data_IF_092340985770
#
_entry.id   IF_092340985770
#
_cell.length_a   1.000
_cell.length_b   1.000
_cell.length_c   1.000
_cell.angle_alpha   90.00
_cell.angle_beta   90.00
_cell.angle_gamma   90.00
#
_symmetry.space_group_name_H-M   'P 1'
#
loop_
_entity.id
_entity.type
_entity.pdbx_description
1 polymer ?
#
# COMPACT_ATOMS: atom_id res chain seq x y z
N UNK A 1 -35.45 -10.63 3.57
CA UNK A 1 -36.33 -11.26 4.59
C UNK A 1 -35.38 -12.87 4.84
N UNK A 2 -34.95 -12.77 6.17
CA UNK A 2 -34.23 -14.11 5.96
C UNK A 2 -34.41 -15.75 5.76
N UNK A 3 -33.65 -16.58 5.29
CA UNK A 3 -34.09 -17.49 5.75
C UNK A 3 -34.89 -18.01 6.83
N UNK A 4 -35.99 -18.69 6.68
CA UNK A 4 -36.41 -19.35 8.20
C UNK A 4 -35.79 -20.97 7.94
N UNK A 5 -34.99 -21.25 8.74
CA UNK A 5 -34.34 -22.47 8.51
C UNK A 5 -35.42 -23.34 9.23
N UNK A 6 -34.81 -24.57 9.38
CA UNK A 6 -35.29 -25.80 9.50
C UNK A 6 -36.29 -25.89 10.60
N UNK A 7 -35.22 -25.47 11.98
CA UNK A 7 -35.30 -25.38 13.46
C UNK A 7 -36.65 -24.26 13.66
N UNK A 8 -36.76 -23.49 13.16
CA UNK A 8 -37.91 -22.30 13.11
C UNK A 8 -39.23 -22.85 12.71
N UNK A 9 -38.98 -23.33 11.22
CA UNK A 9 -40.11 -24.47 10.61
C UNK A 9 -40.69 -24.97 11.61
N UNK A 10 -39.92 -26.10 12.43
CA UNK A 10 -40.30 -26.84 13.25
C UNK A 10 -41.01 -26.11 14.41
N UNK A 11 -40.23 -25.18 14.70
CA UNK A 11 -41.10 -24.32 16.14
C UNK A 11 -42.23 -23.65 15.76
N UNK A 12 -42.28 -23.31 14.67
CA UNK A 12 -43.62 -22.48 14.00
C UNK A 12 -44.83 -23.84 14.01
N UNK A 13 -44.15 -24.81 13.17
CA UNK A 13 -45.19 -26.01 13.45
C UNK A 13 -46.13 -26.33 14.57
N UNK A 14 -44.72 -26.94 15.31
CA UNK A 14 -45.34 -26.96 16.98
C UNK A 14 -45.81 -25.77 17.53
N UNK A 15 -46.13 -24.58 17.33
CA UNK A 15 -46.87 -23.61 18.25
C UNK A 15 -48.36 -23.47 17.35
N UNK A 16 -48.63 -23.89 16.08
CA UNK A 16 -49.82 -24.24 15.37
C UNK A 16 -50.33 -25.32 16.01
N UNK A 17 -49.39 -26.27 16.44
CA UNK A 17 -50.13 -27.64 16.52
C UNK A 17 -50.49 -27.70 18.42
N UNK A 18 -49.58 -26.45 19.10
CA UNK A 18 -50.53 -26.63 20.02
C UNK A 18 -51.50 -25.88 20.58
N UNK A 19 -52.26 -24.92 19.54
CA UNK A 19 -53.11 -24.22 18.77
C UNK A 19 -54.50 -24.81 18.62
N UNK A 20 -54.00 -26.11 18.02
CA UNK A 20 -55.37 -26.98 17.22
C UNK A 20 -55.51 -28.38 18.12
N UNK A 21 -54.32 -28.51 19.16
CA UNK A 21 -53.86 -29.57 19.81
C UNK A 21 -55.79 -30.03 20.92
N UNK A 22 -56.50 -28.57 21.41
CA UNK A 22 -57.97 -29.30 22.29
C UNK A 22 -58.80 -29.46 21.40
N UNK A 23 -58.65 -29.27 19.72
CA UNK A 23 -59.74 -30.08 18.71
C UNK A 23 -59.47 -30.83 18.77
N UNK A 24 -58.36 -31.56 18.80
CA UNK A 24 -57.87 -32.87 18.17
C UNK A 24 -58.31 -34.06 19.64
N UNK A 25 -57.90 -33.16 20.73
CA UNK A 25 -57.74 -34.10 21.86
C UNK A 25 -59.64 -34.43 22.26
N UNK A 26 -60.66 -33.76 21.72
CA UNK A 26 -61.80 -33.71 21.59
C UNK A 26 -62.27 -32.93 22.99
N UNK A 27 -61.61 -31.93 23.51
CA UNK A 27 -61.67 -31.25 24.42
C UNK A 27 -62.46 -29.74 24.33
N UNK A 28 -63.25 -29.66 23.06
CA UNK A 28 -64.21 -28.62 22.25
C UNK A 28 -65.11 -29.04 21.91
N UNK A 29 -66.34 -28.69 22.56
CA UNK A 29 -67.69 -28.62 22.53
C UNK A 29 -68.18 -28.45 20.56
N UNK A 30 -67.40 -27.36 20.19
CA UNK A 30 -67.41 -26.55 19.13
C UNK A 30 -65.91 -25.49 18.20
N UNK A 31 -65.49 -26.45 17.29
CA UNK A 31 -64.70 -25.73 16.59
C UNK A 31 -64.59 -24.36 16.51
N UNK A 32 -65.67 -24.12 15.94
CA UNK A 32 -65.80 -22.41 15.98
C UNK A 32 -65.82 -21.73 16.39
N UNK A 33 -66.19 -22.12 17.87
CA UNK A 33 -66.09 -21.36 19.12
C UNK A 33 -65.11 -21.34 19.63
N UNK A 34 -64.60 -22.24 19.81
CA UNK A 34 -62.85 -22.79 20.08
C UNK A 34 -62.09 -21.10 19.37
N UNK A 35 -62.30 -21.36 17.90
CA UNK A 35 -61.33 -20.92 17.21
C UNK A 35 -61.33 -19.49 16.77
N UNK A 36 -62.91 -18.66 17.36
CA UNK A 36 -63.15 -17.76 17.71
C UNK A 36 -62.24 -16.77 18.78
N UNK A 37 -62.92 -17.97 19.85
CA UNK A 37 -62.01 -17.59 21.37
C UNK A 37 -60.34 -17.55 20.91
N UNK A 38 -59.77 -18.51 20.76
CA UNK A 38 -58.34 -18.69 20.62
C UNK A 38 -57.91 -17.55 19.34
N UNK A 39 -58.45 -16.59 18.97
CA UNK A 39 -57.90 -15.87 18.20
C UNK A 39 -58.47 -14.11 18.12
N UNK A 40 -59.28 -14.80 19.33
CA UNK A 40 -60.01 -13.20 20.15
C UNK A 40 -58.49 -11.95 20.38
N UNK A 41 -57.13 -12.54 20.88
CA UNK A 41 -56.37 -11.72 20.82
C UNK A 41 -55.42 -12.04 20.22
N UNK A 42 -54.28 -11.26 19.64
CA UNK A 42 -53.13 -11.90 18.87
C UNK A 42 -52.00 -12.66 19.58
N UNK A 43 -52.10 -13.79 18.31
CA UNK A 43 -50.46 -14.77 19.31
C UNK A 43 -49.63 -14.32 18.67
N UNK A 44 -48.86 -15.20 19.86
CA UNK A 44 -46.82 -15.21 19.78
C UNK A 44 -46.93 -16.29 18.80
N UNK A 45 -46.11 -15.94 17.37
CA UNK A 45 -46.12 -17.31 16.86
C UNK A 45 -43.95 -16.57 16.63
N UNK A 46 -43.44 -17.96 16.50
CA UNK A 46 -42.08 -17.79 16.70
C UNK A 46 -41.52 -17.07 15.21
N UNK A 47 -40.72 -16.41 15.42
CA UNK A 47 -40.04 -15.66 14.33
C UNK A 47 -41.23 -14.75 13.65
N UNK A 48 -42.29 -14.82 14.11
CA UNK A 48 -43.30 -13.69 13.14
C UNK A 48 -43.62 -12.41 14.43
N UNK A 49 -43.12 -12.68 15.53
CA UNK A 49 -44.00 -12.60 16.67
C UNK A 49 -45.43 -12.46 16.97
N UNK A 50 -46.12 -11.25 17.21
CA UNK A 50 -47.52 -11.30 17.54
C UNK A 50 -48.44 -10.75 16.30
N UNK A 51 -49.06 -12.14 15.83
CA UNK A 51 -50.12 -12.06 14.89
C UNK A 51 -51.15 -11.98 15.27
N UNK A 52 -52.46 -11.23 14.55
CA UNK A 52 -53.54 -11.32 14.17
C UNK A 52 -54.20 -12.66 13.16
N UNK A 53 -54.84 -13.58 13.74
CA UNK A 53 -55.67 -14.52 12.65
C UNK A 53 -56.89 -14.44 12.54
N UNK A 54 -57.49 -14.79 11.77
CA UNK A 54 -58.96 -15.02 11.56
C UNK A 54 -59.10 -16.42 12.28
N UNK A 55 -60.34 -16.76 12.90
CA UNK A 55 -60.97 -17.68 13.10
C UNK A 55 -60.70 -18.85 12.16
N UNK A 56 -61.08 -18.82 10.82
CA UNK A 56 -60.96 -19.66 9.92
C UNK A 56 -59.45 -20.22 10.10
N UNK A 57 -58.47 -19.38 10.07
CA UNK A 57 -57.43 -19.65 10.19
C UNK A 57 -57.02 -21.32 11.05
N UNK A 58 -57.20 -21.06 12.10
CA UNK A 58 -57.38 -22.33 13.39
C UNK A 58 -57.85 -23.47 13.02
N UNK A 59 -58.97 -22.73 12.06
CA UNK A 59 -59.92 -24.52 11.25
C UNK A 59 -58.77 -24.99 10.55
N UNK A 60 -58.24 -24.21 9.38
CA UNK A 60 -57.63 -24.55 8.22
C UNK A 60 -56.36 -25.49 8.61
N UNK A 61 -55.45 -24.73 9.73
CA UNK A 61 -54.35 -25.70 10.45
C UNK A 61 -55.09 -27.22 11.07
N UNK A 62 -56.04 -27.15 11.52
CA UNK A 62 -56.91 -28.48 11.87
C UNK A 62 -56.70 -29.39 10.62
N UNK A 63 -57.80 -28.56 9.53
CA UNK A 63 -57.70 -29.41 8.44
C UNK A 63 -56.24 -30.47 7.72
N UNK A 64 -55.25 -28.82 7.74
CA UNK A 64 -53.64 -29.03 7.16
C UNK A 64 -53.58 -30.29 8.39
N UNK A 65 -53.37 -30.65 9.47
CA UNK A 65 -52.64 -31.52 10.23
C UNK A 65 -53.63 -32.82 9.79
N UNK A 66 -55.45 -32.89 10.00
CA UNK A 66 -55.49 -34.21 9.56
C UNK A 66 -54.93 -34.74 8.33
N UNK A 67 -54.83 -33.87 7.10
CA UNK A 67 -54.40 -34.58 6.07
C UNK A 67 -53.16 -35.00 5.81
N UNK A 68 -52.15 -34.23 6.52
CA UNK A 68 -50.36 -34.26 6.47
C UNK A 68 -49.96 -34.09 7.58
N UNK A 69 -50.88 -34.49 9.17
CA UNK A 69 -49.78 -34.54 9.99
C UNK A 69 -49.00 -33.16 10.52
N UNK A 70 -48.59 -33.01 11.60
CA UNK A 70 -47.17 -31.85 12.02
C UNK A 70 -46.71 -31.03 10.66
N UNK A 71 -45.91 -32.04 9.09
CA UNK A 71 -45.42 -31.58 8.62
C UNK A 71 -46.09 -30.84 7.85
N UNK A 72 -47.48 -30.93 7.63
CA UNK A 72 -48.24 -30.06 6.91
C UNK A 72 -48.53 -28.71 7.84
N UNK A 73 -48.31 -28.63 8.80
CA UNK A 73 -48.29 -26.75 9.41
C UNK A 73 -46.89 -26.39 9.20
N UNK A 74 -45.98 -26.59 8.63
CA UNK A 74 -44.52 -26.26 8.83
C UNK A 74 -44.94 -25.14 7.18
N UNK A 75 -44.10 -24.07 7.71
CA UNK A 75 -44.26 -22.87 6.77
C UNK A 75 -43.62 -23.32 5.18
N UNK A 76 -44.31 -23.20 4.19
CA UNK A 76 -44.26 -23.86 2.95
C UNK A 76 -43.06 -22.85 2.21
N UNK A 77 -42.13 -23.54 2.25
CA UNK A 77 -41.07 -22.45 1.46
C UNK A 77 -41.59 -22.03 -0.26
N UNK A 78 -41.69 -20.21 -0.34
CA UNK A 78 -41.96 -20.29 -1.39
C UNK A 78 -42.20 -20.55 -2.37
N UNK A 79 -43.01 -21.42 -3.62
CA UNK A 79 -42.61 -21.78 -5.07
C UNK A 79 -42.11 -20.91 -5.65
N UNK A 80 -42.12 -19.96 -5.63
CA UNK A 80 -41.45 -18.73 -6.68
C UNK A 80 -40.25 -18.44 -6.50
N UNK A 81 -39.59 -18.86 -5.67
CA UNK A 81 -38.01 -18.73 -5.66
C UNK A 81 -37.24 -18.66 -6.50
N UNK A 82 -36.43 -17.96 -6.85
CA UNK A 82 -35.24 -17.88 -7.98
C UNK A 82 -36.29 -17.65 -9.68
N UNK A 83 -37.49 -17.38 -9.40
CA UNK A 83 -38.32 -16.82 -10.38
C UNK A 83 -38.33 -15.77 -10.45
N UNK A 84 -37.68 -14.74 -11.15
CA UNK A 84 -38.35 -13.12 -11.61
C UNK A 84 -39.46 -13.45 -12.09
N UNK A 85 -40.51 -12.30 -11.61
CA UNK A 85 -41.83 -12.12 -11.83
C UNK A 85 -41.64 -11.07 -12.73
N UNK A 86 -40.55 -10.29 -13.51
CA UNK A 86 -40.38 -9.48 -13.80
C UNK A 86 -39.75 -9.98 -15.24
N UNK A 87 -38.92 -10.45 -15.00
CA UNK A 87 -37.94 -11.18 -16.42
C UNK A 87 -38.71 -12.37 -16.83
N UNK A 88 -38.86 -12.14 -18.36
CA UNK A 88 -39.45 -13.66 -18.75
C UNK A 88 -38.41 -14.36 -19.56
N UNK A 89 -38.93 -15.82 -19.76
CA UNK A 89 -37.71 -16.88 -19.65
C UNK A 89 -36.88 -16.22 -20.86
N UNK A 90 -37.41 -15.96 -21.95
CA UNK A 90 -36.00 -15.43 -22.72
C UNK A 90 -34.97 -14.38 -22.96
N UNK A 91 -35.79 -13.25 -21.65
CA UNK A 91 -34.84 -12.26 -20.83
C UNK A 91 -33.80 -12.90 -20.09
N UNK A 92 -34.60 -13.59 -19.51
CA UNK A 92 -33.52 -15.01 -18.19
C UNK A 92 -32.16 -15.81 -19.05
N UNK A 93 -32.56 -16.17 -20.02
CA UNK A 93 -31.89 -16.74 -21.21
C UNK A 93 -31.15 -15.95 -21.60
N UNK A 94 -31.18 -14.98 -21.89
CA UNK A 94 -30.42 -14.03 -23.02
C UNK A 94 -29.43 -13.12 -21.60
N UNK A 95 -29.72 -12.70 -20.60
CA UNK A 95 -29.10 -12.31 -19.69
C UNK A 95 -28.08 -13.55 -19.34
N UNK A 96 -28.55 -15.04 -18.95
CA UNK A 96 -27.30 -16.16 -18.59
C UNK A 96 -26.55 -16.42 -19.82
N UNK A 97 -26.70 -16.23 -21.02
CA UNK A 97 -25.98 -16.51 -22.03
C UNK A 97 -24.71 -15.36 -21.91
N UNK A 98 -25.06 -13.97 -21.91
CA UNK A 98 -24.13 -13.14 -22.32
C UNK A 98 -23.39 -13.39 -20.72
N UNK A 99 -23.98 -14.01 -19.53
CA UNK A 99 -23.06 -14.45 -17.96
C UNK A 99 -22.38 -15.29 -18.45
N UNK A 100 -22.23 -15.95 -19.35
CA UNK A 100 -21.39 -17.21 -19.38
C UNK A 100 -20.66 -16.84 -20.29
N UNK A 101 -20.24 -15.67 -21.75
CA UNK A 101 -19.89 -15.21 -22.07
C UNK A 101 -19.10 -14.34 -21.49
N UNK A 102 -19.34 -13.44 -20.71
CA UNK A 102 -18.72 -12.66 -20.02
C UNK A 102 -18.68 -12.48 -18.48
N UNK A 103 -18.19 -14.15 -17.89
CA UNK A 103 -18.36 -14.05 -16.25
C UNK A 103 -18.33 -13.09 -15.17
N UNK A 104 -17.11 -12.27 -15.70
CA UNK A 104 -16.20 -11.23 -14.06
C UNK A 104 -17.15 -9.70 -14.86
N UNK A 105 -17.67 -9.50 -15.98
CA UNK A 105 -18.31 -8.23 -16.15
C UNK A 105 -19.20 -7.85 -14.88
N UNK A 106 -19.05 -6.59 -14.62
CA UNK A 106 -20.19 -6.00 -14.15
C UNK A 106 -21.78 -6.46 -14.29
N UNK A 107 -22.64 -6.82 -13.40
CA UNK A 107 -24.34 -6.57 -13.71
C UNK A 107 -24.46 -4.91 -14.63
N UNK A 108 -24.05 -4.27 -14.50
CA UNK A 108 -24.01 -2.91 -15.40
C UNK A 108 -24.03 -3.43 -17.06
N UNK A 109 -22.25 -3.53 -17.13
CA UNK A 109 -21.80 -3.71 -18.43
C UNK A 109 -23.21 -4.94 -18.94
N UNK A 110 -23.30 -5.78 -18.39
CA UNK A 110 -23.94 -7.00 -19.26
C UNK A 110 -25.46 -6.30 -19.51
N UNK A 111 -26.13 -5.78 -18.23
CA UNK A 111 -27.87 -5.07 -18.94
C UNK A 111 -27.20 -3.89 -19.65
N UNK A 112 -26.01 -3.01 -20.14
CA UNK A 112 -25.94 -2.24 -20.85
C UNK A 112 -25.76 -2.61 -22.39
N UNK A 113 -25.32 -4.11 -22.46
CA UNK A 113 -25.09 -4.79 -23.77
C UNK A 113 -26.60 -5.26 -24.33
N UNK A 114 -27.10 -5.78 -23.35
CA UNK A 114 -28.36 -6.13 -23.30
C UNK A 114 -29.61 -5.87 -24.30
N UNK A 115 -29.73 -4.16 -23.46
CA UNK A 115 -29.96 -3.02 -23.89
C UNK A 115 -29.84 -2.46 -25.68
N UNK A 116 -28.74 -2.41 -25.44
CA UNK A 116 -27.72 -2.13 -26.95
C UNK A 116 -28.34 -3.15 -28.11
N UNK A 117 -28.42 -4.46 -27.88
CA UNK A 117 -28.55 -5.58 -28.61
C UNK A 117 -30.39 -5.66 -28.66
N UNK A 118 -30.75 -4.88 -28.09
CA UNK A 118 -32.29 -5.11 -28.34
C UNK A 118 -32.84 -6.87 -27.50
N UNK A 119 -31.93 -6.77 -26.61
CA UNK A 119 -32.91 -8.09 -25.91
C UNK A 119 -33.91 -7.97 -24.94
N UNK A 120 -33.97 -7.07 -24.55
CA UNK A 120 -34.98 -6.14 -23.82
C UNK A 120 -34.56 -4.57 -23.74
N UNK A 121 -36.04 -3.98 -23.40
CA UNK A 121 -35.72 -2.15 -22.96
C UNK A 121 -36.13 -2.10 -21.68
N UNK A 122 -35.37 -0.76 -21.60
CA UNK A 122 -34.96 -0.17 -20.15
C UNK A 122 -36.18 0.03 -19.34
N UNK A 123 -37.33 -0.25 -20.18
CA UNK A 123 -39.05 -0.39 -19.32
C UNK A 123 -39.75 -1.65 -18.65
N UNK A 124 -38.38 -2.57 -19.59
CA UNK A 124 -39.11 -3.84 -19.89
C UNK A 124 -38.53 -4.60 -18.26
N UNK A 125 -37.26 -4.61 -18.36
CA UNK A 125 -36.95 -4.75 -16.12
C UNK A 125 -35.58 -3.33 -15.80
N UNK A 126 -35.58 -3.28 -14.47
CA UNK A 126 -34.51 -2.45 -14.22
C UNK A 126 -33.49 -3.62 -13.72
N UNK A 127 -32.37 -2.41 -14.01
CA UNK A 127 -30.67 -2.88 -13.88
C UNK A 127 -31.28 -3.42 -12.19
N UNK A 128 -31.89 -2.76 -11.13
CA UNK A 128 -31.75 -3.65 -10.08
C UNK A 128 -32.42 -5.42 -10.14
N UNK A 129 -33.62 -5.11 -10.83
CA UNK A 129 -33.67 -6.54 -11.03
C UNK A 129 -32.96 -7.71 -11.64
N UNK A 130 -32.24 -7.48 -12.81
CA UNK A 130 -31.04 -7.33 -13.39
C UNK A 130 -30.08 -7.59 -12.38
N UNK A 131 -29.15 -7.04 -11.71
CA UNK A 131 -28.47 -7.58 -10.80
C UNK A 131 -29.06 -8.12 -9.91
N UNK A 132 -29.71 -8.21 -9.34
CA UNK A 132 -30.48 -9.42 -8.19
C UNK A 132 -30.19 -10.78 -9.42
N UNK A 133 -30.67 -10.81 -10.36
CA UNK A 133 -30.45 -12.28 -11.41
C UNK A 133 -29.13 -12.88 -11.26
N UNK A 134 -29.08 -11.66 -11.64
CA UNK A 134 -27.20 -11.89 -11.83
C UNK A 134 -26.12 -12.63 -10.38
N UNK A 135 -26.81 -11.80 -9.62
CA UNK A 135 -26.05 -12.27 -8.65
C UNK A 135 -26.85 -13.61 -7.82
N UNK A 136 -27.63 -14.22 -8.35
CA UNK A 136 -28.62 -15.42 -7.98
C UNK A 136 -27.69 -16.58 -8.61
N UNK A 137 -27.82 -16.16 -10.17
CA UNK A 137 -27.38 -17.14 -11.20
C UNK A 137 -25.69 -17.18 -11.50
N UNK A 138 -25.14 -16.08 -10.94
CA UNK A 138 -23.54 -16.14 -11.27
C UNK A 138 -22.77 -17.64 -10.81
N UNK A 139 -23.11 -17.86 -10.02
CA UNK A 139 -22.18 -19.44 -8.92
C UNK A 139 -22.17 -20.08 -10.15
N UNK A 140 -23.69 -20.76 -10.57
CA UNK A 140 -23.61 -21.37 -11.43
C UNK A 140 -23.60 -21.18 -12.89
N UNK A 141 -23.73 -20.10 -13.41
CA UNK A 141 -22.74 -19.61 -15.13
C UNK A 141 -21.56 -19.86 -14.59
N UNK A 142 -20.86 -19.67 -13.87
CA UNK A 142 -19.07 -19.98 -13.86
C UNK A 142 -18.51 -21.40 -13.04
N UNK A 143 -19.87 -22.00 -13.27
CA UNK A 143 -19.29 -23.71 -12.71
C UNK A 143 -18.69 -24.24 -14.00
N UNK A 144 -18.53 -23.71 -14.99
CA UNK A 144 -17.90 -24.53 -16.78
C UNK A 144 -16.49 -23.79 -17.10
N UNK A 145 -16.31 -22.56 -16.56
CA UNK A 145 -15.33 -21.84 -17.04
C UNK A 145 -13.70 -22.23 -15.97
N UNK A 146 -12.96 -22.77 -16.59
CA UNK A 146 -11.76 -23.14 -15.61
C UNK A 146 -10.97 -21.70 -14.84
N UNK A 147 -11.71 -22.08 -13.58
CA UNK A 147 -10.98 -21.19 -13.08
C UNK A 147 -9.56 -20.83 -13.16
N UNK A 148 -8.88 -20.05 -13.43
CA UNK A 148 -7.02 -20.10 -13.74
C UNK A 148 -6.49 -20.56 -12.16
N UNK A 149 -5.83 -21.56 -11.81
CA UNK A 149 -5.59 -21.80 -11.16
C UNK A 149 -4.66 -20.84 -10.38
N UNK A 150 -4.82 -20.08 -9.64
CA UNK A 150 -4.27 -19.05 -8.99
C UNK A 150 -3.20 -19.24 -8.15
N UNK A 151 -2.30 -20.53 -8.21
CA UNK A 151 -0.90 -20.56 -7.33
C UNK A 151 -0.90 -19.79 -6.42
N UNK A 152 -0.70 -20.02 -5.67
CA UNK A 152 -0.54 -19.44 -4.43
C UNK A 152 1.12 -19.48 -4.30
N UNK A 153 1.83 -17.84 -4.82
CA UNK A 153 2.76 -17.74 -4.77
C UNK A 153 3.12 -17.19 -3.57
N UNK A 154 4.62 -17.89 -2.59
CA UNK A 154 4.92 -16.81 -1.50
C UNK A 154 6.46 -17.72 -1.84
N UNK A 155 7.08 -16.44 -1.32
CA UNK A 155 8.74 -17.26 -1.19
C UNK A 155 8.93 -17.92 0.10
N UNK A 156 9.67 -18.66 0.23
CA UNK A 156 9.69 -19.65 1.49
C UNK A 156 11.03 -18.81 2.27
N UNK A 157 11.65 -18.18 1.86
CA UNK A 157 13.00 -17.55 2.51
C UNK A 157 12.57 -15.78 2.51
N UNK A 158 12.77 -15.20 3.88
CA UNK A 158 13.03 -13.40 4.19
C UNK A 158 13.98 -13.07 3.24
N UNK A 159 13.34 -11.87 2.74
CA UNK A 159 14.36 -11.15 2.12
C UNK A 159 14.56 -11.75 0.60
N UNK A 160 13.60 -12.38 0.34
CA UNK A 160 13.90 -12.98 -1.43
C UNK A 160 13.08 -11.90 -2.14
N UNK A 161 12.24 -11.24 -1.58
CA UNK A 161 10.92 -10.49 -1.95
C UNK A 161 10.36 -9.38 -1.11
N UNK A 162 10.67 -8.11 -1.51
CA UNK A 162 9.80 -7.52 -0.71
C UNK A 162 8.86 -6.94 -1.92
N UNK A 163 8.04 -6.58 -1.02
CA UNK A 163 6.53 -5.87 -1.90
C UNK A 163 6.55 -4.36 -1.27
N UNK A 164 6.38 -3.49 -2.48
CA UNK A 164 6.10 -2.04 -2.00
C UNK A 164 5.20 -1.34 -2.66
N UNK A 165 3.79 -0.42 -2.11
CA UNK A 165 3.18 0.78 -2.35
C UNK A 165 2.82 1.62 -1.42
N UNK A 166 2.41 2.52 -2.48
CA UNK A 166 1.98 3.89 -1.79
C UNK A 166 0.30 4.05 -1.35
N UNK A 167 -0.11 4.41 0.04
CA UNK A 167 -1.16 4.94 0.24
C UNK A 167 -1.81 6.06 0.76
N UNK A 168 -2.49 6.42 0.26
CA UNK A 168 -3.27 8.05 1.14
C UNK A 168 -3.45 7.85 2.77
N UNK A 169 -2.81 8.59 3.30
CA UNK A 169 -3.16 8.84 4.56
C UNK A 169 -4.06 9.82 5.31
N UNK A 170 -4.38 9.70 6.38
CA UNK A 170 -5.49 10.90 7.13
C UNK A 170 -4.43 12.26 6.43
N UNK A 171 -5.22 12.93 6.58
CA UNK A 171 -4.42 14.63 7.09
C UNK A 171 -4.38 14.97 8.35
N UNK A 172 -3.04 15.70 8.37
CA UNK A 172 -2.29 16.01 9.94
C UNK A 172 -2.17 17.37 9.58
N UNK A 173 -1.87 18.39 10.69
CA UNK A 173 -2.31 19.13 11.01
C UNK A 173 -2.94 20.54 11.80
N UNK A 174 -3.15 21.13 12.94
CA UNK A 174 -3.87 21.78 13.64
C UNK A 174 -4.74 23.09 12.56
N UNK A 175 -4.03 23.81 12.19
CA UNK A 175 -4.53 24.72 11.39
C UNK A 175 -4.32 24.22 9.88
N UNK A 176 -3.09 23.86 8.97
CA UNK A 176 -3.17 23.77 7.62
C UNK A 176 -3.15 22.06 8.14
N UNK A 177 -4.11 21.89 7.39
CA UNK A 177 -4.50 20.54 7.18
C UNK A 177 -3.27 19.66 5.72
N UNK A 178 -2.11 19.57 6.07
CA UNK A 178 -1.37 18.61 5.15
C UNK A 178 -1.89 17.15 4.56
N UNK A 179 -1.96 16.57 3.31
CA UNK A 179 -1.94 15.24 3.12
C UNK A 179 -0.94 14.57 3.93
N UNK A 180 -1.24 13.29 3.92
CA UNK A 180 -0.07 12.22 4.31
C UNK A 180 -0.58 10.87 3.03
N UNK A 181 1.13 10.22 2.91
CA UNK A 181 0.99 9.17 2.41
C UNK A 181 1.92 8.17 3.12
N UNK A 182 1.34 7.07 3.08
CA UNK A 182 1.84 5.88 3.76
C UNK A 182 2.26 4.96 2.21
N UNK A 183 3.91 5.35 2.89
CA UNK A 183 4.74 3.97 2.09
C UNK A 183 5.21 2.50 2.85
N UNK A 184 5.20 1.33 2.48
CA UNK A 184 5.15 0.63 2.88
C UNK A 184 6.12 -0.34 2.07
N UNK A 185 6.91 -1.13 2.97
CA UNK A 185 7.41 -2.36 2.61
C UNK A 185 6.99 -3.47 2.98
N UNK A 186 6.48 -4.77 2.53
CA UNK A 186 5.93 -5.96 3.10
C UNK A 186 7.29 -7.07 2.63
N UNK A 187 7.59 -8.07 3.58
CA UNK A 187 8.31 -9.26 2.92
C UNK A 187 7.18 -10.42 2.57
N UNK A 188 7.75 -11.37 1.54
CA UNK A 188 6.88 -11.63 0.87
C UNK A 188 6.43 -13.21 1.40
N UNK A 189 7.59 -13.43 1.81
CA UNK A 189 7.57 -14.83 2.89
C UNK A 189 6.86 -14.73 4.35
N UNK A 190 7.56 -13.80 5.15
CA UNK A 190 6.72 -13.53 6.76
C UNK A 190 5.87 -13.18 6.71
N UNK A 191 5.19 -11.89 5.96
CA UNK A 191 4.41 -10.88 5.89
C UNK A 191 4.80 -9.79 6.14
N UNK A 192 5.99 -9.86 7.16
CA UNK A 192 6.47 -8.85 8.20
C UNK A 192 7.03 -7.73 7.79
N UNK A 193 6.16 -6.39 7.97
CA UNK A 193 6.83 -5.05 7.30
C UNK A 193 8.23 -4.46 7.76
N UNK A 194 9.15 -4.72 6.77
CA UNK A 194 10.65 -3.67 6.86
C UNK A 194 10.20 -2.67 7.34
N UNK A 195 9.74 -1.89 6.56
CA UNK A 195 9.46 -0.42 6.84
C UNK A 195 8.15 -0.01 6.43
N UNK A 196 7.36 0.91 7.22
CA UNK A 196 6.40 1.88 7.27
C UNK A 196 6.20 3.30 7.40
N UNK A 197 5.90 4.05 7.03
CA UNK A 197 5.76 5.67 7.83
C UNK A 197 4.96 6.40 6.75
N UNK A 198 4.16 7.16 7.12
CA UNK A 198 3.45 8.82 6.85
C UNK A 198 4.65 9.30 6.81
N UNK A 199 4.46 10.06 5.26
CA UNK A 199 4.98 11.16 4.76
C UNK A 199 4.70 12.15 4.29
N UNK A 200 5.03 13.42 3.78
CA UNK A 200 3.94 14.79 3.37
C UNK A 200 4.03 14.74 2.11
N UNK A 201 5.16 14.19 1.69
CA UNK A 201 4.72 13.71 -0.36
C UNK A 201 5.23 12.29 -0.47
N UNK A 202 5.01 11.88 -1.65
CA UNK A 202 4.74 10.62 -2.27
C UNK A 202 6.42 10.63 -3.16
N UNK A 203 7.79 11.50 -2.65
CA UNK A 203 8.49 11.69 -4.27
C UNK A 203 9.82 10.96 -4.08
N UNK A 204 10.54 11.13 -5.04
CA UNK A 204 12.20 10.05 -4.63
C UNK A 204 12.86 10.33 -3.40
N UNK A 205 12.68 11.12 -3.09
CA UNK A 205 13.59 11.44 -1.50
C UNK A 205 12.47 10.78 -0.30
N UNK A 206 11.30 10.62 -0.25
CA UNK A 206 10.30 9.93 0.39
C UNK A 206 10.63 8.73 0.56
N UNK A 207 10.48 8.26 -1.10
CA UNK A 207 11.12 6.54 -1.26
C UNK A 207 12.40 6.14 -0.92
N UNK A 208 13.32 6.84 -1.33
CA UNK A 208 14.59 6.56 -0.88
C UNK A 208 14.81 6.97 0.72
N UNK A 209 14.38 7.32 1.65
CA UNK A 209 14.30 7.62 2.83
C UNK A 209 13.67 6.57 3.53
N UNK A 210 12.37 6.05 3.31
CA UNK A 210 11.50 4.89 3.56
C UNK A 210 12.52 3.58 3.18
N UNK A 211 12.91 3.43 1.57
CA UNK A 211 13.65 2.31 1.87
C UNK A 211 15.26 2.24 2.19
N UNK A 212 15.64 3.16 2.71
CA UNK A 212 17.07 2.89 3.44
C UNK A 212 16.43 2.55 4.31
N UNK A 213 15.26 3.22 5.76
CA UNK A 213 15.25 2.99 6.96
C UNK A 213 14.37 1.58 6.79
N UNK A 214 14.26 0.83 5.92
CA UNK A 214 13.68 -0.65 5.51
C UNK A 214 14.91 -1.76 5.82
N UNK A 215 15.72 -1.12 5.08
CA UNK A 215 17.29 -2.13 4.71
C UNK A 215 17.76 -2.38 6.09
N UNK A 216 17.97 -0.85 6.91
CA UNK A 216 18.45 -0.70 7.63
C UNK A 216 18.20 -1.19 9.39
N UNK A 217 16.49 -1.35 8.70
CA UNK A 217 15.93 -2.24 9.96
C UNK A 217 16.13 -3.82 9.66
N UNK A 218 16.05 -4.16 8.15
CA UNK A 218 15.94 -5.31 8.14
C UNK A 218 16.56 -6.69 7.29
N UNK A 219 17.60 -5.75 6.76
CA UNK A 219 18.57 -5.85 5.98
C UNK A 219 18.25 -5.86 4.18
N UNK A 220 19.14 -6.16 3.60
CA UNK A 220 18.88 -6.47 2.26
C UNK A 220 18.03 -6.97 1.48
N UNK A 221 16.44 -6.74 0.39
CA UNK A 221 16.14 -7.71 -0.43
C UNK A 221 16.87 -8.01 -1.34
N UNK A 222 16.33 -9.42 -2.07
CA UNK A 222 17.26 -9.54 -3.15
C UNK A 222 16.06 -8.85 -4.30
N UNK A 223 14.86 -9.24 -4.42
CA UNK A 223 13.65 -8.41 -5.11
C UNK A 223 12.80 -7.75 -4.69
N UNK A 224 13.15 -5.99 -5.09
CA UNK A 224 11.65 -5.28 -4.93
C UNK A 224 11.00 -5.25 -6.02
N UNK A 225 9.72 -5.61 -5.79
CA UNK A 225 8.64 -5.47 -6.54
C UNK A 225 7.84 -4.47 -6.41
N UNK A 226 6.97 -3.91 -7.20
CA UNK A 226 6.28 -2.46 -7.27
C UNK A 226 5.63 -2.47 -8.18
N UNK A 227 4.65 -1.08 -8.23
CA UNK A 227 3.68 -0.75 -9.28
C UNK A 227 4.30 -0.66 -10.33
N UNK A 228 3.90 0.23 -11.93
CA UNK A 228 3.77 1.08 -12.65
C UNK A 228 3.84 2.67 -12.19
N UNK A 229 3.73 2.87 -10.61
CA UNK A 229 3.87 4.54 -10.37
C UNK A 229 5.26 5.03 -10.84
N UNK A 230 4.71 6.27 -11.13
CA UNK A 230 5.83 7.28 -11.58
C UNK A 230 7.35 7.29 -10.82
N UNK A 231 6.88 7.45 -9.36
CA UNK A 231 8.04 7.65 -8.61
C UNK A 231 9.00 5.95 -8.52
N UNK A 232 8.65 4.98 -8.61
CA UNK A 232 9.10 3.57 -8.81
C UNK A 232 10.42 3.72 -10.45
N UNK A 233 9.31 4.29 -11.71
CA UNK A 233 9.92 4.28 -12.54
C UNK A 233 10.46 5.53 -12.77
N UNK A 234 11.23 6.54 -11.83
CA UNK A 234 11.93 7.55 -11.64
C UNK A 234 13.63 6.51 -11.85
N UNK A 235 14.50 7.05 -12.62
CA UNK A 235 15.84 6.80 -13.33
C UNK A 235 16.47 6.63 -11.79
N UNK A 236 16.25 7.47 -11.01
CA UNK A 236 16.92 8.01 -9.47
C UNK A 236 16.48 6.31 -9.09
N UNK A 237 15.87 5.97 -9.10
CA UNK A 237 15.25 5.43 -7.72
C UNK A 237 15.62 3.76 -8.38
N UNK A 238 15.52 3.50 -10.04
CA UNK A 238 16.21 2.48 -10.79
C UNK A 238 17.61 2.20 -9.98
N UNK A 239 18.37 3.54 -10.41
CA UNK A 239 19.81 3.54 -9.73
C UNK A 239 19.75 2.95 -8.52
N UNK A 240 19.13 3.58 -7.58
CA UNK A 240 19.26 3.03 -6.17
C UNK A 240 19.09 1.79 -5.98
N UNK A 241 18.46 0.98 -6.43
CA UNK A 241 18.26 -0.15 -6.72
C UNK A 241 19.49 -0.88 -7.12
N UNK A 242 19.98 -0.60 -8.17
CA UNK A 242 21.31 -1.04 -9.03
C UNK A 242 22.35 -1.14 -8.42
N UNK A 243 22.50 0.09 -7.78
CA UNK A 243 23.66 0.36 -6.81
C UNK A 243 23.68 -0.12 -5.51
N UNK A 244 22.57 -0.96 -4.87
CA UNK A 244 22.67 -2.20 -3.91
C UNK A 244 22.27 -3.16 -3.94
N UNK A 245 22.26 -3.93 -5.21
CA UNK A 245 22.41 -5.01 -6.15
C UNK A 245 20.96 -5.80 -5.75
N UNK A 246 19.84 -4.84 -5.90
CA UNK A 246 18.55 -5.03 -5.68
C UNK A 246 17.99 -5.09 -6.60
N UNK A 247 17.45 -6.59 -7.19
CA UNK A 247 16.95 -6.39 -8.67
C UNK A 247 15.16 -5.47 -8.26
N UNK A 248 14.92 -4.34 -9.41
CA UNK A 248 13.58 -3.81 -9.13
C UNK A 248 12.74 -4.26 -10.18
N UNK A 249 11.57 -4.96 -10.08
CA UNK A 249 10.58 -5.19 -11.04
C UNK A 249 9.14 -4.94 -10.72
N UNK A 250 8.65 -4.20 -11.91
CA UNK A 250 7.65 -3.59 -12.15
C UNK A 250 6.34 -4.60 -12.55
N UNK A 251 5.11 -4.15 -11.72
CA UNK A 251 3.90 -5.17 -12.29
C UNK A 251 3.54 -4.96 -13.53
N UNK A 252 3.58 -6.49 -14.36
CA UNK A 252 2.86 -6.11 -15.29
C UNK A 252 1.41 -6.58 -15.50
N UNK A 253 0.43 -5.56 -16.27
CA UNK A 253 -0.42 -5.15 -16.68
C UNK A 253 -1.31 -6.31 -15.90
N UNK A 254 -1.42 -7.69 -16.23
CA UNK A 254 -2.32 -9.07 -16.02
C UNK A 254 -1.81 -9.60 -14.93
N UNK A 255 -1.01 -9.04 -14.05
CA UNK A 255 -0.83 -9.74 -12.81
C UNK A 255 -1.83 -9.03 -11.58
N UNK A 256 -2.02 -8.77 -11.35
CA UNK A 256 -2.79 -8.07 -10.22
C UNK A 256 -3.06 -8.54 -8.86
N UNK A 257 -3.41 -9.63 -8.59
CA UNK A 257 -2.85 -10.83 -7.45
C UNK A 257 -1.51 -10.95 -7.21
N UNK A 258 -0.90 -10.80 -7.73
CA UNK A 258 0.79 -10.43 -6.82
C UNK A 258 0.89 -9.39 -5.78
N UNK A 259 0.31 -8.63 -5.93
CA UNK A 259 0.17 -7.20 -5.09
C UNK A 259 -0.93 -7.49 -3.50
N UNK A 260 -1.39 -8.54 -3.75
CA UNK A 260 -2.50 -8.77 -2.91
C UNK A 260 -2.32 -8.78 -1.19
N UNK A 261 -1.07 -9.23 -0.91
CA UNK A 261 -0.57 -9.23 0.28
C UNK A 261 -0.55 -7.96 0.67
N UNK A 262 0.11 -6.45 0.05
CA UNK A 262 0.17 -5.28 0.39
C UNK A 262 -0.94 -4.26 0.66
N UNK A 263 -1.59 -4.63 0.00
CA UNK A 263 -3.28 -4.61 -0.35
C UNK A 263 -3.95 -4.63 1.19
N UNK A 264 -3.94 -6.03 1.38
CA UNK A 264 -4.03 -6.48 2.47
C UNK A 264 -3.62 -5.47 3.50
N UNK A 265 -2.63 -5.56 3.80
CA UNK A 265 -1.72 -4.92 4.95
C UNK A 265 -2.16 -3.07 4.61
N UNK A 266 -2.48 -2.45 3.63
CA UNK A 266 -3.45 -1.28 3.65
C UNK A 266 -4.76 -1.26 4.17
N UNK A 267 -5.66 -2.61 4.06
CA UNK A 267 -7.01 -2.65 4.11
C UNK A 267 -6.73 -2.80 6.04
N UNK A 268 -5.85 -3.19 6.34
CA UNK A 268 -5.39 -3.75 8.05
C UNK A 268 -5.02 -2.21 8.53
N UNK A 269 -4.82 -1.34 8.04
CA UNK A 269 -4.20 -0.52 8.26
C UNK A 269 -5.44 0.88 8.30
N UNK A 270 -6.37 0.90 7.51
CA UNK A 270 -7.81 1.44 7.27
C UNK A 270 -8.56 0.50 8.42
N UNK A 271 -8.73 -0.36 8.94
CA UNK A 271 -9.61 -0.71 9.74
C UNK A 271 -9.20 -1.03 11.44
N UNK A 272 -8.06 -1.20 11.10
CA UNK A 272 -7.43 -1.00 12.61
C UNK A 272 -6.61 0.06 13.10
N UNK A 273 -5.90 0.79 12.50
CA UNK A 273 -5.31 1.88 12.84
C UNK A 273 -5.80 3.16 12.52
N UNK A 274 -6.17 3.56 11.20
CA UNK A 274 -6.93 4.66 11.46
C UNK A 274 -8.30 5.47 11.75
N UNK A 275 -9.25 4.16 11.93
CA UNK A 275 -10.50 4.22 12.48
C UNK A 275 -10.37 4.57 13.80
N UNK A 276 -9.31 4.37 14.48
CA UNK A 276 -9.06 4.43 15.91
C UNK A 276 -7.99 6.24 16.15
N UNK A 277 -7.94 6.72 15.38
CA UNK A 277 -6.88 7.80 15.16
C UNK A 277 -8.04 9.09 15.82
N UNK A 278 -7.21 9.76 16.65
CA UNK A 278 -7.72 11.14 17.38
C UNK A 278 -7.42 12.11 16.91
N UNK A 279 -7.65 13.18 17.09
CA UNK A 279 -7.53 14.51 17.16
C UNK A 279 -5.98 14.96 17.10
N UNK A 280 -5.84 14.48 18.31
CA UNK A 280 -4.19 14.76 19.06
C UNK A 280 -2.93 13.72 18.07
N UNK A 281 -4.06 12.66 17.80
CA UNK A 281 -2.68 11.71 16.76
C UNK A 281 -2.34 12.27 15.43
N UNK A 282 -3.35 13.48 15.05
CA UNK A 282 -3.27 13.99 13.71
C UNK A 282 -2.39 15.50 14.11
N UNK A 283 -1.84 16.00 14.78
CA UNK A 283 -1.49 17.31 15.35
C UNK A 283 -0.55 17.58 14.21
N UNK A 284 0.37 16.79 14.32
CA UNK A 284 1.63 16.67 13.21
C UNK A 284 1.65 15.06 12.84
N UNK A 285 3.20 15.27 11.85
CA UNK A 285 3.32 13.58 11.28
C UNK A 285 4.12 12.71 12.18
N UNK A 286 4.75 13.69 13.01
CA UNK A 286 5.56 13.12 13.89
C UNK A 286 4.55 12.21 14.67
N UNK A 287 3.50 13.00 15.87
CA UNK A 287 2.93 12.52 16.63
C UNK A 287 2.33 10.99 15.82
N UNK A 288 1.57 11.56 14.22
CA UNK A 288 0.44 10.29 14.04
C UNK A 288 1.74 8.97 13.34
N UNK A 289 3.57 9.11 12.86
CA UNK A 289 4.19 8.29 12.96
C UNK A 289 4.77 7.21 14.40
N UNK A 290 4.81 8.17 15.30
CA UNK A 290 5.00 7.79 16.49
C UNK A 290 3.94 6.28 16.86
N UNK A 291 2.68 6.95 16.74
CA UNK A 291 1.33 6.43 17.55
C UNK A 291 1.34 4.62 16.17
N UNK A 292 1.68 5.00 14.83
CA UNK A 292 1.13 4.19 13.62
C UNK A 292 3.09 3.33 14.31
N UNK A 293 3.83 3.57 14.07
CA UNK A 293 4.73 3.04 15.36
C UNK A 293 4.84 1.56 15.55
N UNK A 294 4.07 2.42 16.79
CA UNK A 294 3.71 1.38 17.66
C UNK A 294 2.42 0.09 18.24
N UNK A 295 1.71 0.54 16.99
CA UNK A 295 1.13 0.04 16.56
C UNK A 295 1.23 -1.04 15.84
N UNK A 296 2.57 -0.93 14.36
CA UNK A 296 2.89 -1.72 13.77
C UNK A 296 3.62 -2.76 14.66
N UNK A 297 4.45 -2.48 15.63
CA UNK A 297 5.74 -3.09 16.37
C UNK A 297 4.50 -3.98 17.19
N UNK A 298 3.76 -3.74 18.29
CA UNK A 298 3.22 -4.41 18.95
C UNK A 298 1.55 -5.10 18.83
N UNK A 299 0.99 -4.51 17.30
CA UNK A 299 -0.24 -5.29 17.09
C UNK A 299 -0.32 -6.24 15.90
N UNK A 300 0.26 -5.32 14.46
CA UNK A 300 0.53 -6.11 13.39
C UNK A 300 1.14 -7.42 13.27
N UNK A 301 3.13 -6.57 13.56
CA UNK A 301 3.86 -7.69 13.70
C UNK A 301 3.85 -8.92 14.74
N UNK A 302 3.66 -8.94 15.52
CA UNK A 302 2.96 -9.73 16.70
C UNK A 302 1.89 -10.32 16.55
N UNK A 303 0.63 -10.16 15.98
CA UNK A 303 -0.51 -10.87 15.56
C UNK A 303 -0.30 -12.08 14.33
N UNK A 304 -1.17 -13.27 15.48
CA UNK A 304 -1.06 -14.60 14.23
C UNK A 304 -1.65 -14.62 13.00
N UNK A 305 -1.09 -14.58 11.82
CA UNK A 305 -1.44 -14.63 10.39
C UNK A 305 -1.60 -15.77 10.21
N UNK A 306 -3.11 -16.04 9.31
CA UNK A 306 -3.57 -17.22 8.94
C UNK A 306 -2.60 -17.54 7.59
N UNK A 307 -2.29 -17.09 7.11
CA UNK A 307 -1.45 -16.98 6.09
C UNK A 307 0.28 -17.61 5.95
N UNK A 308 0.16 -17.76 7.41
CA UNK A 308 1.32 -18.42 8.29
C UNK A 308 0.68 -19.50 9.23
N UNK A 309 -0.14 -20.11 8.53
CA UNK A 309 -0.38 -21.37 9.73
C UNK A 309 -0.50 -20.84 11.29
N UNK A 310 -0.75 -19.65 11.28
CA UNK A 310 -1.21 -18.63 12.84
C UNK A 310 0.25 -18.51 13.37
N UNK A 311 1.40 -18.23 12.61
CA UNK A 311 2.58 -18.09 13.59
C UNK A 311 2.48 -16.33 13.00
N UNK A 312 3.67 -15.60 13.83
CA UNK A 312 3.09 -13.98 13.63
C UNK A 312 4.16 -13.58 12.60
N UNK A 313 4.14 -12.72 12.13
CA UNK A 313 5.17 -11.74 10.89
C UNK A 313 6.45 -11.95 11.85
N UNK A 314 6.00 -11.59 12.51
CA UNK A 314 7.73 -11.31 13.36
C UNK A 314 8.60 -12.52 14.06
N UNK A 315 7.93 -13.75 14.75
CA UNK A 315 8.25 -15.11 15.07
C UNK A 315 9.06 -15.78 13.65
N UNK A 316 7.98 -15.40 12.50
CA UNK A 316 8.24 -16.24 11.20
C UNK A 316 9.58 -15.65 10.62
N UNK A 317 9.74 -14.05 10.58
CA UNK A 317 10.96 -13.79 10.25
C UNK A 317 12.32 -14.12 11.30
N UNK A 318 12.27 -13.82 12.40
CA UNK A 318 13.39 -13.88 13.27
C UNK A 318 13.64 -15.17 13.42
N UNK A 319 12.62 -16.42 13.20
CA UNK A 319 13.56 -17.90 12.63
C UNK A 319 14.61 -17.73 11.55
N UNK A 320 14.37 -17.69 9.84
CA UNK A 320 14.86 -16.91 9.16
C UNK A 320 16.10 -16.06 9.62
N UNK A 321 16.29 -15.15 10.60
CA UNK A 321 17.04 -14.05 10.99
C UNK A 321 18.85 -14.49 10.25
N UNK A 322 19.09 -15.69 10.33
CA UNK A 322 20.64 -16.20 9.75
C UNK A 322 20.85 -15.69 8.54
N UNK A 323 19.66 -15.87 7.32
CA UNK A 323 20.10 -15.83 6.07
C UNK A 323 19.78 -14.22 5.95
N UNK A 324 19.58 -12.76 6.35
CA UNK A 324 19.61 -11.78 6.27
C UNK A 324 20.74 -11.02 6.10
N UNK A 325 20.78 -10.36 5.11
CA UNK A 325 21.97 -9.73 4.48
C UNK A 325 21.80 -8.20 5.47
N UNK A 326 22.54 -7.87 6.73
CA UNK A 326 22.64 -6.47 6.90
C UNK A 326 23.53 -6.03 6.65
N UNK A 327 23.50 -4.79 6.42
CA UNK A 327 24.05 -3.75 6.35
C UNK A 327 25.12 -3.51 7.07
N UNK A 328 26.42 -3.76 6.64
CA UNK A 328 27.59 -4.17 6.93
C UNK A 328 28.75 -2.52 7.41
N UNK A 329 28.82 -1.96 6.41
CA UNK A 329 28.92 -0.30 6.43
C UNK A 329 28.19 0.36 6.02
N UNK A 330 27.92 1.14 7.50
CA UNK A 330 26.78 2.48 6.99
C UNK A 330 27.21 3.83 6.14
N UNK A 331 28.52 3.92 6.37
CA UNK A 331 29.09 5.11 5.21
C UNK A 331 29.01 4.42 3.67
N UNK A 332 29.49 3.18 3.25
CA UNK A 332 29.41 2.55 2.37
C UNK A 332 27.78 2.76 1.50
N UNK A 333 27.02 1.82 2.42
CA UNK A 333 25.92 2.26 2.50
C UNK A 333 24.86 3.66 1.62
N UNK A 334 25.30 4.54 2.65
CA UNK A 334 24.89 6.10 2.39
C UNK A 334 25.22 6.34 1.26
N UNK A 335 26.80 6.15 0.37
CA UNK A 335 27.14 6.47 -0.52
C UNK A 335 26.24 5.89 -1.85
N UNK A 336 26.37 4.31 -1.75
CA UNK A 336 24.97 3.99 -2.31
C UNK A 336 23.95 4.56 -2.92
N UNK A 337 23.30 5.12 -1.88
CA UNK A 337 22.01 6.02 -1.34
C UNK A 337 21.95 7.55 -2.07
N UNK A 338 22.99 7.95 -2.74
CA UNK A 338 23.42 9.68 -3.11
C UNK A 338 22.39 9.53 -4.62
N UNK A 339 21.69 10.44 -4.70
CA UNK A 339 20.89 10.51 -6.10
C UNK A 339 22.09 11.11 -7.16
N UNK A 340 21.46 10.65 -8.26
CA UNK A 340 22.25 11.14 -9.06
C UNK A 340 21.83 11.81 -10.38
N UNK A 341 21.83 12.77 -10.80
CA UNK A 341 21.82 13.54 -11.74
C UNK A 341 23.07 14.04 -12.73
N UNK A 342 22.52 14.42 -13.82
CA UNK A 342 24.03 14.88 -15.19
C UNK A 342 23.76 16.73 -15.22
N UNK A 343 24.70 17.17 -14.36
CA UNK A 343 24.68 18.55 -14.82
C UNK A 343 26.04 18.60 -15.64
N UNK A 344 26.29 20.33 -16.25
CA UNK A 344 27.31 20.41 -17.37
C UNK A 344 27.75 21.77 -16.15
N UNK A 345 29.15 21.51 -15.66
CA UNK A 345 30.14 22.74 -15.59
C UNK A 345 30.45 23.80 -15.94
N UNK A 346 29.76 25.19 -15.86
CA UNK A 346 30.03 25.87 -16.62
C UNK A 346 32.11 26.30 -16.77
N UNK A 347 31.95 27.46 -17.57
CA UNK A 347 33.00 27.74 -17.95
C UNK A 347 33.72 28.80 -16.61
N UNK A 348 33.06 28.92 -15.64
CA UNK A 348 33.55 29.39 -14.45
C UNK A 348 33.53 28.52 -13.83
N UNK A 349 33.78 27.44 -13.91
CA UNK A 349 33.81 25.99 -13.33
C UNK A 349 32.37 25.96 -12.09
N UNK A 350 31.45 26.54 -12.03
CA UNK A 350 30.13 26.00 -11.40
C UNK A 350 29.32 25.56 -12.02
N UNK A 351 28.64 24.73 -11.28
CA UNK A 351 27.59 23.90 -11.44
C UNK A 351 26.31 24.37 -10.34
N UNK A 352 24.87 24.69 -11.60
CA UNK A 352 24.02 25.44 -11.02
C UNK A 352 22.93 23.94 -10.67
N UNK A 353 22.30 24.14 -9.37
CA UNK A 353 22.22 22.38 -8.84
C UNK A 353 20.74 23.28 -7.53
N UNK A 354 19.70 22.94 -7.70
CA UNK A 354 18.52 23.73 -6.88
C UNK A 354 18.43 25.25 -6.32
N UNK A 355 18.92 25.99 -7.48
CA UNK A 355 18.63 26.86 -7.10
C UNK A 355 19.84 27.73 -6.75
N UNK A 356 21.14 27.20 -6.32
CA UNK A 356 22.27 27.38 -6.00
C UNK A 356 23.20 27.12 -6.93
N UNK A 357 24.52 27.64 -6.58
CA UNK A 357 25.51 27.87 -7.59
C UNK A 357 26.75 26.99 -6.28
N UNK A 358 27.14 25.94 -6.96
CA UNK A 358 28.76 25.33 -6.39
C UNK A 358 29.94 25.11 -7.47
N UNK A 359 30.94 25.43 -6.73
CA UNK A 359 32.24 25.68 -7.33
C UNK A 359 33.08 24.00 -7.55
N UNK A 360 33.25 23.75 -8.95
CA UNK A 360 33.99 22.70 -9.17
C UNK A 360 35.49 22.99 -9.43
N UNK A 361 36.15 21.73 -9.66
CA UNK A 361 37.61 22.48 -9.94
C UNK A 361 37.58 23.10 -11.48
N UNK A 362 38.47 23.68 -11.38
CA UNK A 362 38.37 24.68 -13.07
C UNK A 362 38.62 23.83 -14.21
N UNK A 363 39.63 22.21 -13.39
CA UNK A 363 39.91 21.32 -14.98
C UNK A 363 38.73 20.91 -15.66
N UNK A 364 37.72 20.60 -14.81
CA UNK A 364 36.28 19.98 -15.16
C UNK A 364 35.59 21.15 -16.61
N UNK A 365 35.53 22.54 -15.92
CA UNK A 365 34.73 23.03 -16.50
C UNK A 365 34.92 23.14 -17.84
N UNK A 366 33.36 23.05 -18.58
CA UNK A 366 32.77 22.55 -19.77
C UNK A 366 31.91 20.87 -20.03
N UNK A 367 32.37 20.14 -18.80
CA UNK A 367 32.16 18.70 -18.98
C UNK A 367 30.52 18.33 -18.11
N UNK A 368 29.82 17.47 -19.28
CA UNK A 368 28.90 17.21 -18.42
C UNK A 368 29.22 15.72 -17.71
N UNK A 369 28.82 15.55 -16.15
CA UNK A 369 29.53 15.04 -15.26
C UNK A 369 28.43 14.53 -14.63
N UNK A 370 28.03 13.21 -13.69
CA UNK A 370 27.13 12.76 -13.05
C UNK A 370 27.52 13.14 -11.68
N UNK A 371 26.45 14.13 -11.21
CA UNK A 371 26.64 14.67 -9.69
C UNK A 371 25.79 14.32 -8.77
N UNK A 372 26.38 13.54 -8.10
CA UNK A 372 25.89 12.45 -6.73
C UNK A 372 25.20 14.00 -5.56
N UNK A 373 24.38 13.56 -5.01
CA UNK A 373 23.88 14.28 -3.70
C UNK A 373 23.29 13.60 -2.78
N UNK A 374 23.20 14.35 -1.68
CA UNK A 374 21.89 13.95 -0.30
C UNK A 374 20.34 14.45 -0.16
N UNK A 375 19.71 14.13 -0.87
CA UNK A 375 18.40 14.88 -0.66
C UNK A 375 18.07 15.33 0.58
N UNK A 376 18.58 14.95 1.82
CA UNK A 376 18.47 14.59 3.29
C UNK A 376 19.33 15.46 4.18
N UNK A 377 20.32 16.14 3.41
CA UNK A 377 21.17 17.18 4.29
C UNK A 377 20.93 18.09 4.76
N UNK A 378 20.32 18.50 6.52
CA UNK A 378 19.45 18.52 7.57
C UNK A 378 20.02 20.28 7.73
N UNK A 379 20.74 20.89 7.08
CA UNK A 379 21.27 22.06 6.49
C UNK A 379 21.66 22.55 5.24
N UNK A 380 20.55 21.61 4.11
CA UNK A 380 21.07 21.98 2.51
C UNK A 380 21.87 21.23 2.06
N UNK A 381 21.87 21.04 0.99
CA UNK A 381 22.99 20.64 0.21
C UNK A 381 24.12 21.34 0.00
N UNK A 382 24.98 20.99 1.11
CA UNK A 382 26.26 22.05 0.79
C UNK A 382 27.76 21.36 -0.04
N UNK A 383 27.39 19.79 -0.50
CA UNK A 383 28.35 19.32 -1.31
C UNK A 383 27.62 18.71 -2.32
N UNK A 384 28.45 18.67 -3.41
CA UNK A 384 28.00 17.64 -4.36
C UNK A 384 29.29 16.99 -4.76
N UNK A 385 29.12 15.56 -4.79
CA UNK A 385 29.97 14.76 -5.65
C UNK A 385 30.14 14.19 -7.05
N UNK A 386 31.00 14.68 -7.78
CA UNK A 386 31.29 14.43 -9.15
C UNK A 386 31.44 13.13 -9.45
N UNK A 387 31.18 13.18 -10.59
CA UNK A 387 31.91 11.55 -11.22
C UNK A 387 31.49 11.39 -12.66
N UNK A 388 32.62 11.00 -13.20
CA UNK A 388 32.86 10.37 -14.45
C UNK A 388 32.48 8.91 -14.77
N UNK A 389 30.75 8.72 -14.97
CA UNK A 389 31.02 7.08 -14.59
C UNK A 389 30.89 7.09 -13.30
N UNK A 390 32.12 6.14 -12.95
CA UNK A 390 32.00 5.37 -11.79
C UNK A 390 33.07 6.10 -11.49
N UNK A 391 34.37 6.63 -12.03
CA UNK A 391 35.00 7.60 -11.78
C UNK A 391 34.70 8.81 -10.77
N UNK A 392 35.25 8.81 -9.21
CA UNK A 392 35.21 9.87 -8.78
C UNK A 392 36.04 10.96 -9.07
N UNK A 393 35.43 12.25 -9.31
CA UNK A 393 36.44 13.21 -9.74
C UNK A 393 36.85 14.82 -8.55
N UNK A 394 35.88 14.27 -7.63
CA UNK A 394 36.33 15.51 -6.52
C UNK A 394 34.64 16.04 -5.95
N UNK A 395 34.59 16.55 -5.09
CA UNK A 395 33.46 17.33 -4.57
C UNK A 395 33.10 18.66 -5.13
N UNK A 396 32.03 19.24 -5.57
CA UNK A 396 31.75 20.40 -5.50
C UNK A 396 31.15 21.45 -4.34
N UNK A 397 31.41 22.32 -4.02
CA UNK A 397 31.26 23.32 -2.85
C UNK A 397 29.96 24.35 -3.27
N UNK A 398 29.43 24.51 -2.26
CA UNK A 398 28.30 26.02 -2.16
C UNK A 398 29.33 27.46 -2.96
N UNK A 399 28.82 28.01 -3.37
CA UNK A 399 29.78 29.08 -3.85
C UNK A 399 30.05 30.26 -2.66
N UNK A 400 30.95 30.54 -2.26
CA UNK A 400 30.75 31.70 -0.93
C UNK A 400 31.47 32.98 -2.03
N UNK A 401 30.41 33.67 -2.46
CA UNK A 401 30.61 35.06 -3.19
C UNK A 401 31.66 36.08 -2.29
N UNK A 402 31.91 36.07 -0.94
CA UNK A 402 32.70 36.85 0.05
C UNK A 402 34.06 36.08 -0.20
N UNK A 403 34.25 34.86 0.12
CA UNK A 403 35.46 34.73 -0.20
C UNK A 403 35.98 34.69 -1.69
N UNK A 404 35.66 34.72 -2.86
CA UNK A 404 35.80 34.49 -4.04
C UNK A 404 36.33 36.02 -4.32
N UNK A 405 35.55 37.21 -3.44
CA UNK A 405 35.76 38.30 -3.73
C UNK A 405 36.95 38.82 -3.19
N UNK A 406 38.08 38.76 -1.97
CA UNK A 406 38.84 38.27 -1.91
C UNK A 406 40.09 37.50 -2.29
N UNK A 407 39.72 36.45 -2.59
CA UNK A 407 40.69 36.17 -3.66
C UNK A 407 40.90 37.06 -4.95
N UNK A 408 40.19 37.33 -5.70
CA UNK A 408 40.43 38.26 -6.68
C UNK A 408 40.95 39.74 -6.41
N UNK A 409 40.69 40.31 -5.16
CA UNK A 409 41.89 41.63 -4.64
C UNK A 409 42.76 40.92 -4.73
N UNK A 410 43.29 39.88 -3.91
CA UNK A 410 44.25 39.24 -3.88
C UNK A 410 45.40 39.45 -5.22
N UNK A 411 44.95 38.16 -6.38
CA UNK A 411 45.44 37.93 -7.32
C UNK A 411 45.41 39.11 -8.75
N UNK A 412 44.66 40.68 -7.90
CA UNK A 412 44.76 41.77 -8.45
C UNK A 412 46.04 42.79 -8.13
N UNK A 413 46.22 42.41 -6.73
CA UNK A 413 47.83 43.04 -6.30
C UNK A 413 49.20 42.37 -6.83
N UNK A 414 48.92 40.91 -7.25
CA UNK A 414 50.09 40.56 -7.58
C UNK A 414 50.81 40.62 -8.88
N UNK A 415 49.98 41.33 -9.95
CA UNK A 415 49.76 42.00 -11.30
C UNK A 415 50.67 42.95 -11.53
N UNK A 416 50.75 43.96 -10.56
CA UNK A 416 50.77 45.33 -11.26
C UNK A 416 51.99 45.78 -10.29
N UNK A 417 52.77 44.43 -9.59
CA UNK A 417 54.30 44.72 -9.49
C UNK A 417 55.63 44.85 -10.72
N UNK A 418 55.32 44.93 -11.58
CA UNK A 418 56.03 44.22 -12.61
C UNK A 418 55.61 45.49 -13.55
N UNK A 419 55.97 47.04 -13.58
CA UNK A 419 56.73 47.31 -14.62
C UNK A 419 57.71 48.42 -14.20
N UNK A 420 58.76 48.30 -14.06
CA UNK A 420 59.92 49.46 -14.25
C UNK A 420 61.11 48.91 -15.11
N UNK A 421 61.08 49.91 -16.09
CA UNK A 421 62.18 49.83 -16.92
C UNK A 421 63.46 50.05 -17.09
N UNK A 422 64.74 49.07 -17.32
CA UNK A 422 65.90 49.23 -18.01
C UNK A 422 67.29 49.20 -16.83
N UNK A 423 68.02 48.71 -16.84
CA UNK A 423 69.33 49.17 -17.50
C UNK A 423 69.97 48.17 -17.81
N UNK A 424 71.12 48.05 -18.97
CA UNK A 424 71.99 47.14 -19.51
C UNK A 424 72.86 46.48 -18.50
N UNK A 425 73.72 46.01 -18.12
CA UNK A 425 75.15 45.43 -17.88
C UNK A 425 75.01 44.35 -17.56
N UNK A 426 75.93 43.74 -18.58
CA UNK A 426 76.63 42.19 -18.78
C UNK A 426 77.01 41.79 -17.74
N UNK A 427 76.99 39.89 -17.74
CA UNK A 427 78.52 39.23 -17.01
C UNK A 427 77.94 37.88 -16.47
N UNK A 428 78.21 37.17 -17.40
CA UNK A 428 78.14 35.61 -17.31
C UNK A 428 77.84 34.83 -15.87
N UNK A 429 77.56 33.41 -15.97
CA UNK A 429 77.84 32.37 -15.62
C UNK A 429 77.20 31.99 -14.03
N UNK A 430 76.17 30.86 -14.26
CA UNK A 430 76.89 29.80 -13.15
C UNK A 430 74.90 29.06 -12.76
N UNK A 431 74.92 27.94 -12.83
CA UNK A 431 74.17 26.88 -12.59
C UNK A 431 73.08 26.66 -11.86
N UNK A 432 72.24 25.53 -12.41
CA UNK A 432 70.99 24.68 -12.32
C UNK A 432 70.54 25.15 -10.45
N UNK A 433 68.98 24.99 -10.91
CA UNK A 433 68.26 25.05 -9.34
C UNK A 433 66.58 25.38 -9.61
N UNK A 434 66.50 23.80 -9.81
CA UNK A 434 64.92 23.33 -10.27
C UNK A 434 64.26 23.55 -9.01
N UNK A 435 63.19 24.61 -9.15
CA UNK A 435 61.84 24.67 -8.20
C UNK A 435 61.31 23.65 -7.72
N UNK A 436 61.10 23.27 -6.38
CA UNK A 436 60.68 22.59 -5.58
C UNK A 436 58.91 22.60 -5.69
N UNK A 437 58.25 21.80 -6.03
CA UNK A 437 56.84 21.97 -5.95
C UNK A 437 55.89 21.69 -4.66
N UNK A 438 55.38 22.89 -4.42
CA UNK A 438 54.69 22.59 -2.78
C UNK A 438 53.46 21.85 -3.43
N UNK A 439 53.79 20.13 -3.29
CA UNK A 439 52.58 19.40 -2.75
C UNK A 439 52.66 19.17 -1.19
N UNK A 440 51.27 19.87 -1.01
CA UNK A 440 50.32 19.52 0.45
C UNK A 440 50.24 18.16 0.50
N UNK A 441 51.25 17.51 1.38
CA UNK A 441 50.97 16.05 2.01
C UNK A 441 49.16 15.71 2.85
N UNK A 442 48.55 14.89 2.76
CA UNK A 442 47.12 14.42 2.95
C UNK A 442 47.44 14.05 4.60
N UNK A 443 48.56 14.28 5.01
CA UNK A 443 48.87 13.75 6.51
C UNK A 443 48.86 15.39 7.60
N UNK A 444 49.00 16.49 6.98
CA UNK A 444 48.85 17.50 7.63
C UNK A 444 46.98 18.23 8.28
N UNK A 445 46.20 16.99 7.73
CA UNK A 445 44.26 17.62 7.44
C UNK A 445 44.17 16.67 9.06
N UNK A 446 44.77 15.64 9.85
CA UNK A 446 44.45 14.93 10.60
C UNK A 446 44.85 15.45 11.85
N UNK A 447 44.96 16.40 12.37
CA UNK A 447 45.28 17.25 13.62
C UNK A 447 44.30 17.27 14.94
N UNK A 448 43.77 16.49 15.57
CA UNK A 448 42.28 17.02 16.47
C UNK A 448 42.17 15.69 17.19
N UNK A 449 42.05 15.41 18.79
CA UNK A 449 41.93 14.89 19.34
C UNK A 449 40.75 14.46 19.37
N UNK A 450 40.33 13.22 19.90
CA UNK A 450 39.13 13.29 20.71
C UNK A 450 38.76 13.38 22.34
N UNK A 451 37.79 12.92 22.54
CA UNK A 451 37.61 12.75 24.10
C UNK A 451 36.66 11.44 23.89
N UNK A 452 36.87 10.65 25.04
CA UNK A 452 36.65 9.36 25.06
C UNK A 452 34.62 9.95 26.10
N UNK A 453 34.15 8.65 25.86
CA UNK A 453 33.19 8.21 27.20
C UNK A 453 31.98 8.76 27.55
N UNK A 454 31.08 8.07 27.36
CA UNK A 454 30.53 7.07 27.93
C UNK A 454 28.98 6.54 27.94
N UNK A 455 29.00 5.37 28.26
CA UNK A 455 27.63 4.48 28.27
C UNK A 455 26.76 5.52 28.85
N UNK A 456 25.51 4.76 27.91
CA UNK A 456 24.51 4.32 28.67
C UNK A 456 23.78 2.89 27.86
N UNK A 457 23.64 1.91 28.82
CA UNK A 457 22.14 0.81 28.31
C UNK A 457 21.23 1.45 29.31
N UNK A 458 19.92 1.36 28.24
CA UNK A 458 18.62 0.54 28.55
C UNK A 458 17.53 0.57 27.58
#
# INVERSE_FOLDING_TARGET
MQMIDEKTRVAVALKKFSLISPIINGQVASISEYSKEATRAPLEMPHYGLKSYSPNTISAWYSDYIKGGIDALKPSPRSDRGVSRVLSPEMSESILGKLREYPRAPATVIYDMLVEEKAFLKKDASIATVRRFIKENRAAASEGAPKPQMLRFANERVNQLWMTDVMYGPYVGAKKKSATYLLAYIDDASRLIAHAGFYLSQDLAALRNSFRDAVLKRGLPKILYTDNGKIYRSQGFEYLCANLGVVLLHHAVAEAHQKGKIERFFRTVRLRFMSVLKAADLADIGSLNEKFGLWLLNDYQKRPHEGLSGETPLDFFMRQAGNVELVADLAEFNKKLLLSVKRTVKKDATISFGGDLYEAAMALAGEKLDVKYDPDAESGIKELHLYRGDQPLGIARLVNFADNAKRRREGGKTRQARKEPGNAGAGRDGAAGNPKANTISYSDAMGGEAPCSRNILA
#
